data_IF_165786624907
#
_entry.id   IF_165786624907
#
_cell.length_a   1.000
_cell.length_b   1.000
_cell.length_c   1.000
_cell.angle_alpha   90.00
_cell.angle_beta   90.00
_cell.angle_gamma   90.00
#
_symmetry.space_group_name_H-M   'P 1'
#
loop_
_entity.id
_entity.type
_entity.pdbx_description
1 polymer ?
#
# COMPACT_ATOMS: atom_id res chain seq x y z
N UNK A 1 -20.51 4.61 -1.57
CA UNK A 1 -20.28 3.14 -0.96
C UNK A 1 -18.86 3.56 -0.53
N UNK A 2 -18.49 2.55 0.69
CA UNK A 2 -17.53 2.53 1.16
C UNK A 2 -16.27 1.72 0.99
N UNK A 3 -15.41 1.92 0.59
CA UNK A 3 -14.36 1.31 0.40
C UNK A 3 -14.05 0.43 1.84
N UNK A 4 -13.87 -0.71 1.61
CA UNK A 4 -13.35 -1.67 3.30
C UNK A 4 -12.67 -2.39 3.07
N UNK A 5 -11.68 -2.71 3.95
CA UNK A 5 -10.53 -2.83 4.24
C UNK A 5 -10.56 -4.35 5.02
N UNK A 6 -11.34 -5.27 5.09
CA UNK A 6 -11.65 -7.06 5.66
C UNK A 6 -10.51 -7.17 5.81
N UNK A 7 -9.54 -7.48 4.78
CA UNK A 7 -8.72 -8.89 4.29
C UNK A 7 -7.79 -7.67 5.07
N UNK A 8 -6.42 -7.96 5.38
CA UNK A 8 -5.35 -7.99 6.00
C UNK A 8 -3.88 -8.38 4.83
N UNK A 9 -4.70 -8.74 3.55
CA UNK A 9 -4.23 -8.69 2.73
C UNK A 9 -2.79 -8.52 2.33
N UNK A 10 -1.42 -8.36 2.61
CA UNK A 10 -0.45 -7.48 2.12
C UNK A 10 0.44 -8.53 1.45
N UNK A 11 1.14 -8.07 0.26
CA UNK A 11 1.99 -9.16 -0.62
C UNK A 11 3.44 -8.52 -0.63
N UNK A 12 4.85 -8.47 -0.64
CA UNK A 12 6.05 -7.28 -0.94
C UNK A 12 5.90 -8.17 -2.18
N UNK A 13 5.74 -6.82 -3.26
CA UNK A 13 7.11 -7.56 -4.50
C UNK A 13 7.76 -6.76 -4.36
N UNK A 14 9.24 -7.99 -4.40
CA UNK A 14 10.19 -7.97 -4.60
C UNK A 14 10.70 -7.08 -5.82
N UNK A 15 10.65 -7.62 -6.66
CA UNK A 15 11.11 -7.02 -7.96
C UNK A 15 10.81 -4.94 -8.27
N UNK A 16 9.78 -5.07 -8.06
CA UNK A 16 9.25 -3.48 -7.51
C UNK A 16 9.43 -2.80 -6.74
N UNK A 17 9.89 -3.12 -5.77
CA UNK A 17 9.79 -2.77 -3.93
C UNK A 17 8.66 -2.48 -4.01
N UNK A 18 7.53 -2.91 -3.52
CA UNK A 18 6.07 -2.24 -3.76
C UNK A 18 5.42 -3.32 -2.67
N UNK A 19 4.69 -2.83 -1.71
CA UNK A 19 3.38 -3.60 -0.71
C UNK A 19 2.33 -3.32 -1.63
N UNK A 20 1.70 -4.67 -2.09
CA UNK A 20 0.45 -4.52 -2.79
C UNK A 20 -0.67 -5.34 -1.60
N UNK A 21 -1.79 -4.08 -1.83
CA UNK A 21 -2.75 -4.48 -0.95
C UNK A 21 -4.42 -4.45 -1.42
N UNK A 22 -5.68 -5.19 -1.22
CA UNK A 22 -6.71 -4.68 -1.35
C UNK A 22 -7.86 -4.48 -1.23
N UNK A 23 -8.46 -3.70 -1.35
CA UNK A 23 -9.68 -2.54 -0.97
C UNK A 23 -10.94 -3.69 -1.27
N UNK A 24 -11.92 -3.60 -0.75
CA UNK A 24 -13.37 -3.84 -1.33
C UNK A 24 -14.52 -2.76 -1.47
N UNK A 25 -14.79 -2.61 -2.27
CA UNK A 25 -16.14 -2.26 -2.58
C UNK A 25 -17.49 -2.65 -3.06
N UNK A 26 -17.92 -3.38 -1.65
CA UNK A 26 -18.74 -4.62 -1.69
C UNK A 26 -18.31 -6.07 -2.72
N UNK A 27 -18.51 -6.04 -3.66
CA UNK A 27 -18.24 -7.24 -4.46
C UNK A 27 -17.05 -6.68 -5.51
N UNK A 28 -16.89 -6.01 -6.00
CA UNK A 28 -15.70 -5.15 -6.49
C UNK A 28 -14.49 -4.99 -5.98
N UNK A 29 -13.48 -6.01 -6.27
CA UNK A 29 -11.71 -5.89 -5.38
C UNK A 29 -11.38 -4.47 -6.20
N UNK A 30 -10.64 -3.96 -5.20
CA UNK A 30 -9.83 -2.55 -5.80
C UNK A 30 -8.33 -2.77 -5.30
N UNK A 31 -7.07 -2.96 -6.17
CA UNK A 31 -5.76 -3.44 -6.00
C UNK A 31 -5.10 -1.83 -5.82
N UNK A 32 -4.80 -1.99 -4.34
CA UNK A 32 -4.12 -0.94 -4.40
C UNK A 32 -1.81 -1.00 -4.13
N UNK A 33 -1.37 -0.25 -4.60
CA UNK A 33 0.12 -0.67 -4.40
C UNK A 33 1.14 0.32 -3.78
N UNK A 34 1.86 0.41 -2.88
CA UNK A 34 2.59 0.94 -2.20
C UNK A 34 3.40 1.27 -2.66
N UNK A 35 4.38 2.30 -2.91
CA UNK A 35 5.87 1.98 -2.88
C UNK A 35 6.69 1.56 -1.56
N UNK A 36 7.87 0.83 -1.36
CA UNK A 36 8.29 0.78 -0.68
C UNK A 36 9.06 2.45 -0.23
N UNK A 37 9.56 2.88 -1.12
CA UNK A 37 10.38 3.99 -0.90
C UNK A 37 9.34 5.05 -0.15
N UNK A 38 8.06 5.16 -0.19
CA UNK A 38 6.99 6.01 0.21
C UNK A 38 6.91 5.67 2.26
N UNK A 39 7.15 4.20 2.11
CA UNK A 39 6.89 3.63 3.88
C UNK A 39 8.27 4.22 4.41
N UNK A 40 9.27 3.98 3.31
CA UNK A 40 10.73 4.02 4.54
C UNK A 40 11.58 5.27 3.23
N UNK A 41 11.73 6.40 3.65
CA UNK A 41 12.28 7.39 3.11
C UNK A 41 13.76 7.37 3.28
N UNK A 42 13.93 6.51 4.43
CA UNK A 42 15.60 6.25 5.29
C UNK A 42 16.51 5.30 3.79
N UNK A 43 17.12 5.62 2.99
CA UNK A 43 18.34 4.86 2.14
C UNK A 43 18.68 4.10 3.19
N UNK A 44 18.22 3.13 3.82
CA UNK A 44 18.28 1.54 4.40
C UNK A 44 17.93 0.22 3.96
N UNK A 45 18.26 -0.03 3.29
CA UNK A 45 17.65 -0.96 1.83
C UNK A 45 19.28 -2.16 1.98
N UNK A 46 19.49 -2.38 3.31
CA UNK A 46 20.72 -3.88 3.16
C UNK A 46 20.16 -4.69 1.85
N UNK A 47 21.46 -5.10 1.47
CA UNK A 47 21.30 -5.55 -0.19
C UNK A 47 20.68 -7.13 0.15
N UNK A 48 19.97 -7.68 1.64
CA UNK A 48 19.38 -8.66 1.59
C UNK A 48 17.74 -8.45 1.67
N UNK A 49 17.16 -9.00 0.57
CA UNK A 49 15.60 -9.32 0.26
C UNK A 49 14.96 -9.98 1.45
N UNK A 50 15.26 -10.59 2.35
CA UNK A 50 14.43 -11.05 3.41
C UNK A 50 13.77 -10.19 4.34
N UNK A 51 14.91 -9.34 4.87
CA UNK A 51 14.59 -8.19 6.11
C UNK A 51 13.45 -6.72 5.78
N UNK A 52 13.75 -6.20 3.79
CA UNK A 52 12.81 -5.27 3.76
C UNK A 52 11.74 -5.48 3.34
N UNK A 53 11.22 -6.67 3.47
CA UNK A 53 9.93 -7.34 3.55
C UNK A 53 9.00 -6.97 4.75
N UNK A 54 9.60 -7.57 5.38
CA UNK A 54 9.39 -7.49 6.43
C UNK A 54 9.41 -5.96 7.69
N UNK A 55 10.41 -5.38 7.18
CA UNK A 55 10.41 -3.93 7.15
C UNK A 55 9.33 -2.49 6.72
N UNK A 56 9.02 -3.36 5.84
CA UNK A 56 8.17 -2.62 4.51
C UNK A 56 6.57 -3.01 4.74
N UNK A 57 6.77 -3.83 5.49
CA UNK A 57 5.13 -4.76 5.65
C UNK A 57 4.88 -4.27 7.02
N UNK A 58 5.79 -3.56 8.52
CA UNK A 58 5.54 -3.35 9.24
C UNK A 58 5.51 -1.90 9.37
N UNK A 59 6.17 -1.04 8.80
CA UNK A 59 6.16 0.44 7.97
C UNK A 59 4.78 0.35 7.44
N UNK A 60 4.54 -0.47 6.97
CA UNK A 60 3.16 0.10 6.25
C UNK A 60 1.73 -0.26 7.21
N UNK A 61 2.36 -1.52 8.11
CA UNK A 61 1.02 -1.97 9.25
C UNK A 61 0.84 -0.27 10.37
N UNK A 62 2.25 0.12 10.49
CA UNK A 62 2.08 1.06 11.17
C UNK A 62 1.27 2.23 10.82
N UNK A 63 1.56 2.50 9.14
CA UNK A 63 1.00 3.94 8.78
C UNK A 63 -0.43 3.55 8.17
N UNK A 64 -0.64 1.86 8.01
CA UNK A 64 -2.28 1.33 7.81
C UNK A 64 -3.22 2.34 7.54
N UNK A 65 -4.00 2.81 9.08
CA UNK A 65 -5.09 3.91 8.51
C UNK A 65 -5.17 4.77 7.84
N UNK A 66 -3.46 5.47 7.95
CA UNK A 66 -3.43 6.62 6.81
C UNK A 66 -3.67 6.74 5.36
N UNK A 67 -3.09 5.39 4.94
CA UNK A 67 -2.68 4.47 3.75
C UNK A 67 -3.90 4.20 3.68
N UNK A 68 -5.01 4.01 3.99
CA UNK A 68 -6.42 3.44 3.62
C UNK A 68 -7.07 5.10 3.59
N UNK A 69 -6.52 5.99 4.52
CA UNK A 69 -7.64 6.97 4.34
C UNK A 69 -7.44 7.34 2.94
N UNK A 70 -6.54 7.99 2.78
CA UNK A 70 -5.76 8.13 1.41
C UNK A 70 -6.28 7.15 -0.01
N UNK A 71 -6.44 6.02 0.18
CA UNK A 71 -7.06 5.21 -0.83
C UNK A 71 -8.44 5.22 -0.95
N UNK A 72 -9.31 5.65 0.16
CA UNK A 72 -10.74 6.17 -0.08
C UNK A 72 -10.89 7.67 -0.26
N UNK A 73 -9.75 8.29 -0.39
CA UNK A 73 -9.88 10.12 -0.90
C UNK A 73 -9.70 9.78 -2.47
N UNK A 74 -8.13 8.98 -2.51
CA UNK A 74 -8.62 9.07 -3.95
C UNK A 74 -9.36 8.03 -5.18
N UNK A 75 -9.95 6.62 -3.96
CA UNK A 75 -11.19 6.21 -4.85
C UNK A 75 -11.97 6.94 -4.76
N UNK A 76 -12.69 7.88 -3.99
CA UNK A 76 -13.89 8.30 -4.23
C UNK A 76 -13.30 9.80 -5.19
N UNK A 77 -12.16 10.37 -5.81
CA UNK A 77 -12.11 11.12 -6.81
C UNK A 77 -12.06 10.38 -8.00
N UNK A 78 -11.55 8.92 -8.49
CA UNK A 78 -11.69 8.44 -9.24
C UNK A 78 -11.92 7.07 -9.34
N UNK A 79 -12.83 6.41 -9.84
CA UNK A 79 -13.06 5.27 -9.42
C UNK A 79 -12.07 4.29 -10.47
N UNK A 80 -11.17 3.36 -9.95
CA UNK A 80 -10.74 2.65 -10.70
C UNK A 80 -10.03 1.21 -10.19
N UNK A 81 -10.21 0.11 -10.72
CA UNK A 81 -9.66 -1.06 -10.38
C UNK A 81 -8.14 -1.36 -9.80
N UNK A 82 -7.57 -0.01 -9.71
CA UNK A 82 -6.09 -0.27 -9.81
C UNK A 82 -5.51 1.14 -9.21
N UNK A 83 -4.49 1.63 -8.58
CA UNK A 83 -3.89 2.42 -7.98
C UNK A 83 -2.69 2.35 -7.39
N UNK A 84 -1.72 3.20 -7.64
CA UNK A 84 -0.65 3.13 -7.09
C UNK A 84 -0.36 4.29 -6.21
N UNK A 85 0.25 4.17 -5.25
CA UNK A 85 0.32 5.05 -4.35
C UNK A 85 1.53 5.53 -4.16
N UNK A 86 2.26 6.23 -4.22
CA UNK A 86 3.92 6.73 -3.99
C UNK A 86 3.92 7.74 -3.01
N UNK A 87 5.51 8.12 -2.71
CA UNK A 87 5.40 8.71 -1.71
C UNK A 87 4.97 9.91 -1.83
N UNK A 88 4.61 10.46 -2.95
CA UNK A 88 4.39 12.08 -3.16
C UNK A 88 2.58 12.07 -2.46
N UNK A 89 2.12 10.64 -2.79
CA UNK A 89 0.77 10.68 -2.23
C UNK A 89 0.41 10.63 -1.08
N UNK A 90 1.65 10.06 -0.07
CA UNK A 90 1.51 10.04 1.84
C UNK A 90 2.51 10.99 2.39
N UNK A 91 2.51 11.92 1.61
CA UNK A 91 3.77 13.12 1.96
C UNK A 91 2.48 14.07 2.64
#
# INVERSE_FOLDING_TARGET
>A
MTLQFPNRSRSFDDSRRVVRFSGYDGMFEVHFFVEADALSPRNVLPAADVDIEDMCLAAFDAQRPSIQDVARSIYASNRRASYTLTSADLR
#
